data_IF_995205327530
#
_entry.id   IF_995205327530
#
_cell.length_a   1.000
_cell.length_b   1.000
_cell.length_c   1.000
_cell.angle_alpha   90.00
_cell.angle_beta   90.00
_cell.angle_gamma   90.00
#
_symmetry.space_group_name_H-M   'P 1'
#
loop_
_entity.id
_entity.type
_entity.pdbx_description
1 polymer ?
#
# COMPACT_ATOMS: atom_id res chain seq x y z
N UNK A 1 -6.13 -25.60 -14.81
CA UNK A 1 -6.55 -23.97 -14.30
C UNK A 1 -7.63 -24.03 -12.92
N UNK A 2 -7.24 -23.36 -12.53
CA UNK A 2 -8.03 -22.97 -11.04
C UNK A 2 -9.33 -22.07 -11.82
N UNK A 3 -10.80 -21.96 -10.86
CA UNK A 3 -11.33 -21.36 -11.19
C UNK A 3 -11.91 -20.33 -9.74
N UNK A 4 -12.29 -19.58 -9.70
CA UNK A 4 -12.71 -18.49 -8.64
C UNK A 4 -13.59 -18.14 -9.14
N UNK A 5 -15.18 -17.78 -8.81
CA UNK A 5 -15.24 -16.58 -9.44
C UNK A 5 -15.78 -15.50 -9.06
N UNK A 6 -15.32 -14.88 -7.49
CA UNK A 6 -14.27 -13.78 -7.17
C UNK A 6 -13.25 -13.81 -6.85
N UNK A 7 -12.43 -13.41 -7.55
CA UNK A 7 -10.91 -12.96 -7.19
C UNK A 7 -10.60 -11.77 -6.97
N UNK A 8 -9.95 -12.11 -6.06
CA UNK A 8 -8.94 -10.54 -5.08
C UNK A 8 -7.84 -10.82 -5.27
N UNK A 9 -6.98 -9.68 -5.96
CA UNK A 9 -5.57 -9.92 -6.09
C UNK A 9 -4.98 -8.48 -4.75
N UNK A 10 -4.30 -9.49 -3.86
CA UNK A 10 -4.33 -8.53 -2.52
C UNK A 10 -4.67 -8.87 -1.52
N UNK A 11 -4.27 -9.39 -0.58
CA UNK A 11 -4.54 -10.11 0.88
C UNK A 11 -4.40 -8.79 1.31
N UNK A 12 -4.00 -7.37 1.81
CA UNK A 12 -3.89 -5.94 2.20
C UNK A 12 -5.05 -5.91 3.22
N UNK A 13 -4.95 -4.98 3.82
CA UNK A 13 -6.72 -4.14 4.39
C UNK A 13 -7.14 -4.00 3.35
N UNK A 14 -7.45 -3.84 2.26
CA UNK A 14 -8.57 -3.68 1.23
C UNK A 14 -8.81 -4.97 0.78
N UNK A 15 -7.99 -5.79 0.75
CA UNK A 15 -8.33 -6.94 -0.29
C UNK A 15 -9.24 -8.36 1.18
N UNK A 16 -8.64 -7.85 2.40
CA UNK A 16 -9.85 -8.84 3.58
C UNK A 16 -10.94 -8.19 3.73
N UNK A 17 -11.24 -6.81 3.91
CA UNK A 17 -12.05 -6.48 3.93
C UNK A 17 -13.35 -6.58 3.05
N UNK A 18 -12.60 -6.81 1.57
CA UNK A 18 -13.90 -6.80 0.71
C UNK A 18 -14.30 -8.49 0.57
N UNK A 19 -13.02 -8.95 0.53
CA UNK A 19 -13.08 -10.73 0.87
C UNK A 19 -14.61 -11.04 2.10
N UNK A 20 -14.03 -10.56 3.08
CA UNK A 20 -15.12 -10.83 4.21
C UNK A 20 -16.59 -10.31 3.66
N UNK A 21 -16.50 -9.54 2.99
CA UNK A 21 -18.04 -8.68 3.04
C UNK A 21 -18.52 -9.28 1.99
N UNK A 22 -17.86 -9.84 0.75
CA UNK A 22 -18.32 -10.54 -0.65
C UNK A 22 -18.47 -11.65 0.43
N UNK A 23 -17.60 -12.67 1.25
CA UNK A 23 -18.76 -13.92 1.60
C UNK A 23 -19.91 -13.61 2.65
N UNK A 24 -20.12 -12.47 3.52
CA UNK A 24 -20.99 -12.45 3.92
C UNK A 24 -22.18 -12.17 2.97
N UNK A 25 -22.00 -11.27 1.85
CA UNK A 25 -23.02 -11.09 1.09
C UNK A 25 -23.67 -12.27 0.46
N UNK A 26 -22.38 -12.94 -0.50
CA UNK A 26 -22.91 -14.53 -0.98
C UNK A 26 -23.84 -15.68 0.01
N UNK A 27 -23.59 -15.17 1.47
CA UNK A 27 -24.16 -16.46 2.63
C UNK A 27 -25.48 -16.35 2.69
N UNK A 28 -25.71 -14.78 2.07
CA UNK A 28 -27.51 -14.11 2.56
C UNK A 28 -27.60 -14.44 1.32
N UNK A 29 -27.15 -14.40 -0.08
CA UNK A 29 -28.39 -14.35 -1.15
C UNK A 29 -28.53 -16.09 -1.94
N UNK A 30 -27.41 -16.46 -1.29
CA UNK A 30 -27.10 -18.16 -1.93
C UNK A 30 -27.30 -19.51 -0.69
N UNK A 31 -28.47 -19.80 -0.45
CA UNK A 31 -28.35 -20.61 0.72
C UNK A 31 -28.14 -21.99 0.31
N UNK A 32 -26.62 -22.54 1.02
CA UNK A 32 -26.27 -23.59 0.77
C UNK A 32 -24.74 -24.08 1.07
N UNK A 33 -23.90 -23.15 1.65
CA UNK A 33 -23.09 -23.09 2.43
C UNK A 33 -21.88 -22.72 1.28
N UNK A 34 -22.24 -23.16 0.30
CA UNK A 34 -21.00 -22.98 -0.61
C UNK A 34 -20.56 -21.27 -1.11
N UNK A 35 -20.75 -20.21 -0.36
CA UNK A 35 -20.47 -19.17 -0.51
C UNK A 35 -18.72 -18.91 -0.67
N UNK A 36 -18.35 -19.79 0.41
CA UNK A 36 -16.70 -19.59 0.73
C UNK A 36 -16.14 -20.19 -0.59
N UNK A 37 -16.33 -21.14 -1.10
CA UNK A 37 -15.23 -22.01 -2.35
C UNK A 37 -15.51 -21.05 -3.42
N UNK A 38 -16.26 -19.69 -3.22
CA UNK A 38 -16.61 -18.46 -4.71
C UNK A 38 -15.62 -17.16 -4.57
N UNK A 39 -14.49 -17.65 -3.30
CA UNK A 39 -13.84 -16.67 -3.43
C UNK A 39 -12.42 -16.90 -3.15
N UNK A 40 -11.28 -16.11 -3.75
CA UNK A 40 -10.37 -16.84 -3.89
C UNK A 40 -9.14 -15.41 -3.57
N UNK A 41 -8.44 -15.03 -2.81
CA UNK A 41 -7.11 -13.99 -2.44
C UNK A 41 -6.18 -14.40 -2.77
N UNK A 42 -5.39 -13.80 -3.81
CA UNK A 42 -4.16 -14.08 -4.40
C UNK A 42 -3.63 -13.12 -3.12
N UNK A 43 -2.07 -13.28 -2.84
CA UNK A 43 -0.97 -12.81 -1.85
C UNK A 43 0.02 -12.86 -2.41
N UNK A 44 1.06 -12.05 -3.09
CA UNK A 44 2.59 -12.08 -2.65
C UNK A 44 3.66 -12.37 -1.75
N UNK A 45 2.95 -12.08 -1.14
CA UNK A 45 3.54 -12.23 0.79
C UNK A 45 3.21 -13.61 1.12
N UNK A 46 3.94 -14.06 2.24
CA UNK A 46 3.60 -15.66 2.35
C UNK A 46 2.17 -15.22 4.05
N UNK A 47 1.87 -14.04 4.22
CA UNK A 47 0.68 -13.99 5.14
C UNK A 47 -0.32 -13.00 4.68
N UNK A 48 -1.13 -12.52 5.04
CA UNK A 48 -2.03 -11.74 4.60
C UNK A 48 -1.59 -10.18 5.27
N UNK A 49 -2.45 -9.34 5.20
CA UNK A 49 -2.09 -7.92 5.86
C UNK A 49 -1.37 -7.36 5.20
N UNK A 50 -0.69 -7.16 4.46
CA UNK A 50 0.22 -5.90 3.44
C UNK A 50 1.12 -4.86 4.41
N UNK A 51 1.20 -3.75 4.16
CA UNK A 51 1.79 -2.64 4.52
C UNK A 51 1.43 -2.53 6.01
N UNK A 52 0.26 -2.79 6.51
CA UNK A 52 -0.03 -2.81 8.12
C UNK A 52 0.86 -3.78 8.72
N UNK A 53 1.51 -4.95 8.28
CA UNK A 53 2.38 -5.75 9.04
C UNK A 53 3.55 -4.82 9.22
N UNK A 54 3.83 -3.53 8.53
CA UNK A 54 5.33 -2.83 8.80
C UNK A 54 4.55 -1.39 10.07
N UNK A 55 3.51 -1.47 9.72
CA UNK A 55 3.20 0.25 10.88
C UNK A 55 3.20 -0.35 11.92
N UNK A 56 3.90 -0.30 12.90
CA UNK A 56 3.82 0.10 14.60
C UNK A 56 3.55 1.15 15.26
N UNK A 57 3.27 2.05 14.30
CA UNK A 57 2.77 3.40 15.00
C UNK A 57 1.56 3.80 15.23
N UNK A 58 0.80 4.13 15.92
CA UNK A 58 -0.69 4.19 16.30
C UNK A 58 -1.24 5.50 15.24
N UNK A 59 -2.80 5.21 14.99
CA UNK A 59 -3.42 6.23 14.53
C UNK A 59 -4.74 5.44 13.46
N UNK A 60 -4.39 4.33 13.79
CA UNK A 60 -5.46 3.03 13.44
C UNK A 60 -6.63 2.91 13.52
N UNK A 61 -7.78 2.97 12.65
CA UNK A 61 -8.97 2.51 13.31
C UNK A 61 -10.00 3.37 14.28
N UNK A 62 -9.56 4.25 14.47
CA UNK A 62 -10.23 5.59 15.05
C UNK A 62 -11.55 6.46 14.44
N UNK A 63 -12.08 6.24 13.59
CA UNK A 63 -13.41 5.87 12.93
C UNK A 63 -14.00 4.74 13.11
N UNK A 64 -13.28 3.83 12.15
CA UNK A 64 -13.85 2.17 12.39
C UNK A 64 -13.87 1.63 13.10
N UNK A 65 -13.41 1.86 14.51
CA UNK A 65 -13.11 1.14 15.82
C UNK A 65 -13.12 1.82 17.13
N UNK A 66 -13.18 3.06 16.97
CA UNK A 66 -13.13 3.82 17.90
C UNK A 66 -11.98 3.43 18.88
N UNK A 67 -10.95 3.34 18.41
CA UNK A 67 -9.62 2.98 19.26
C UNK A 67 -8.74 3.42 18.38
N UNK A 68 -7.12 3.68 19.09
CA UNK A 68 -6.20 4.27 18.15
C UNK A 68 -5.38 2.71 18.70
N UNK A 69 -5.09 2.29 16.98
CA UNK A 69 -4.61 0.95 17.17
C UNK A 69 -3.22 1.12 16.59
N UNK A 70 -1.90 0.47 16.50
CA UNK A 70 -1.33 0.25 15.39
C UNK A 70 -1.79 -0.41 14.08
N UNK A 71 -0.98 -0.36 13.23
CA UNK A 71 -1.32 -0.76 12.04
C UNK A 71 -1.76 -2.29 11.98
N UNK A 72 -0.56 -3.00 13.08
CA UNK A 72 -0.51 -4.52 12.97
C UNK A 72 -1.95 -5.10 14.06
N UNK A 73 -2.44 -4.16 15.05
CA UNK A 73 -3.44 -4.59 15.78
C UNK A 73 -4.94 -4.10 14.95
N UNK A 74 -5.08 -2.72 13.84
CA UNK A 74 -5.58 -3.15 12.89
C UNK A 74 -6.13 -3.81 12.01
N UNK A 75 -4.69 -4.69 11.13
CA UNK A 75 -4.85 -5.88 10.64
C UNK A 75 -5.33 -7.23 11.09
N UNK A 76 -5.18 -7.28 12.89
CA UNK A 76 -5.85 -8.39 13.55
C UNK A 76 -7.15 -8.81 13.06
N UNK A 77 -7.65 -7.26 13.09
CA UNK A 77 -9.32 -7.13 13.44
C UNK A 77 -9.82 -7.76 12.09
N UNK A 78 -8.85 -7.85 11.06
CA UNK A 78 -9.44 -8.54 10.00
C UNK A 78 -8.73 -9.92 9.57
N UNK A 79 -7.46 -10.16 9.84
CA UNK A 79 -6.87 -11.37 9.58
C UNK A 79 -7.44 -12.76 10.48
N UNK A 80 -7.88 -12.39 11.77
CA UNK A 80 -8.77 -13.66 12.61
C UNK A 80 -10.10 -13.59 11.51
N UNK A 81 -11.02 -13.27 11.15
CA UNK A 81 -12.14 -13.28 11.00
C UNK A 81 -11.69 -13.94 9.38
N UNK A 82 -10.98 -13.49 8.57
CA UNK A 82 -10.53 -14.03 7.35
C UNK A 82 -10.34 -15.18 7.48
N UNK A 83 -9.07 -15.78 8.35
CA UNK A 83 -8.52 -17.03 8.47
C UNK A 83 -9.73 -18.34 8.75
N UNK A 84 -10.90 -17.88 9.93
CA UNK A 84 -12.26 -18.06 9.98
C UNK A 84 -13.11 -18.73 8.62
N UNK A 85 -12.78 -17.89 8.00
CA UNK A 85 -13.83 -17.42 6.50
C UNK A 85 -14.15 -18.76 6.01
N UNK A 86 -13.25 -19.60 5.72
CA UNK A 86 -13.28 -20.76 4.58
C UNK A 86 -13.09 -19.88 3.39
N UNK A 87 -12.71 -18.56 3.13
CA UNK A 87 -11.96 -18.24 1.49
C UNK A 87 -10.72 -18.87 1.47
N UNK A 88 -10.30 -19.31 0.37
CA UNK A 88 -9.50 -19.73 -0.45
C UNK A 88 -8.40 -18.26 -0.30
N UNK A 89 -7.34 -18.95 0.28
CA UNK A 89 -6.36 -18.20 0.57
C UNK A 89 -5.05 -18.72 -0.26
N UNK A 90 -4.27 -17.84 -1.37
CA UNK A 90 -3.14 -18.61 -1.85
C UNK A 90 -2.16 -17.40 -1.67
N UNK A 91 -1.44 -17.91 -0.40
CA UNK A 91 -0.26 -16.52 -0.01
C UNK A 91 0.97 -16.94 -1.23
N UNK A 92 2.23 -16.52 -1.68
CA UNK A 92 3.45 -16.32 -2.02
C UNK A 92 2.66 -16.47 -3.52
N UNK A 93 1.84 -16.02 -4.11
CA UNK A 93 1.25 -16.09 -5.55
C UNK A 93 1.68 -14.35 -6.15
N UNK A 94 2.29 -14.66 -7.61
CA UNK A 94 1.81 -13.05 -7.67
C UNK A 94 1.28 -13.09 -8.48
N UNK A 95 0.05 -12.38 -9.29
CA UNK A 95 -0.42 -11.66 -9.73
C UNK A 95 0.22 -11.19 -11.12
N UNK A 96 -0.12 -11.62 -12.42
CA UNK A 96 1.64 -10.51 -13.49
C UNK A 96 -0.10 -10.00 -14.23
N UNK A 97 -1.06 -10.61 -14.82
CA UNK A 97 -1.58 -10.00 -16.16
C UNK A 97 -2.77 -10.84 -15.94
N UNK A 98 -4.13 -9.79 -16.08
CA UNK A 98 -5.58 -10.12 -16.54
C UNK A 98 -5.99 -10.13 -17.84
N UNK A 99 -6.31 -11.20 -18.36
CA UNK A 99 -7.08 -10.38 -19.75
C UNK A 99 -8.12 -10.62 -20.15
N UNK A 100 -9.17 -10.01 -21.09
CA UNK A 100 -10.36 -10.07 -21.69
C UNK A 100 -11.29 -11.41 -21.61
N UNK A 101 -10.53 -12.66 -21.71
CA UNK A 101 -11.71 -13.94 -21.37
C UNK A 101 -11.41 -14.00 -19.55
N UNK A 102 -11.62 -13.19 -18.71
CA UNK A 102 -11.94 -13.40 -17.46
C UNK A 102 -10.80 -14.31 -16.99
N UNK A 103 -9.50 -14.28 -17.81
CA UNK A 103 -8.32 -15.10 -16.79
C UNK A 103 -7.35 -14.10 -16.54
N UNK A 104 -6.86 -14.89 -15.21
CA UNK A 104 -5.16 -13.95 -14.39
C UNK A 104 -4.39 -15.06 -14.57
N UNK A 105 -3.15 -13.97 -15.11
CA UNK A 105 -1.53 -14.92 -15.01
C UNK A 105 -1.35 -14.90 -13.79
N UNK A 106 -1.43 -15.69 -13.10
CA UNK A 106 -0.26 -15.71 -11.80
C UNK A 106 1.09 -16.73 -11.55
N UNK A 107 1.98 -16.59 -10.55
CA UNK A 107 2.89 -17.39 -10.17
C UNK A 107 3.17 -17.51 -8.32
N UNK A 108 3.53 -18.41 -8.27
CA UNK A 108 4.04 -18.81 -7.16
C UNK A 108 4.75 -20.55 -7.09
N UNK A 109 5.82 -20.45 -5.57
CA UNK A 109 6.33 -21.55 -5.58
C UNK A 109 5.38 -22.94 -5.19
N UNK A 110 4.48 -22.95 -4.99
CA UNK A 110 3.67 -24.00 -5.00
C UNK A 110 2.64 -23.98 -6.07
N UNK A 111 2.05 -22.99 -7.36
CA UNK A 111 0.84 -23.11 -7.89
C UNK A 111 1.97 -23.21 -9.08
N UNK A 112 3.24 -23.29 -9.14
CA UNK A 112 3.91 -22.55 -10.32
C UNK A 112 3.69 -21.47 -11.38
N UNK A 113 3.41 -21.53 -12.81
CA UNK A 113 2.59 -20.56 -13.64
C UNK A 113 1.28 -21.25 -13.85
N UNK A 114 0.53 -19.98 -13.56
CA UNK A 114 -0.71 -20.94 -13.97
C UNK A 114 -2.19 -19.75 -14.07
N UNK A 115 -3.06 -19.95 -14.59
CA UNK A 115 -3.84 -19.46 -15.27
C UNK A 115 -5.56 -19.45 -14.01
N UNK A 116 -5.83 -18.35 -13.49
CA UNK A 116 -7.29 -18.40 -12.90
C UNK A 116 -8.17 -17.97 -13.35
N UNK A 117 -9.65 -18.83 -13.72
CA UNK A 117 -10.60 -18.33 -14.57
C UNK A 117 -11.44 -17.51 -13.36
N UNK A 118 -12.13 -16.72 -13.68
CA UNK A 118 -12.90 -15.72 -13.00
C UNK A 118 -13.81 -14.98 -13.60
N UNK A 119 -15.66 -14.96 -12.40
CA UNK A 119 -16.13 -14.22 -13.07
C UNK A 119 -16.46 -12.63 -12.94
N UNK A 120 -15.54 -12.48 -11.53
CA UNK A 120 -15.40 -10.82 -11.23
C UNK A 120 -14.04 -10.80 -10.49
N UNK A 121 -13.59 -9.78 -11.22
CA UNK A 121 -11.83 -9.26 -10.34
C UNK A 121 -12.35 -8.14 -9.49
N UNK A 122 -11.72 -8.08 -8.00
CA UNK A 122 -11.43 -7.36 -7.36
C UNK A 122 -9.64 -7.03 -7.29
N UNK A 123 -9.44 -5.37 -7.74
CA UNK A 123 -8.20 -5.38 -7.41
C UNK A 123 -7.59 -4.64 -6.34
N UNK A 124 -6.77 -5.03 -5.38
CA UNK A 124 -6.69 -4.00 -4.23
C UNK A 124 -5.25 -4.65 -4.00
N UNK A 125 -4.50 -4.33 -4.78
CA UNK A 125 -3.22 -4.48 -5.11
C UNK A 125 -2.40 -3.20 -4.21
N UNK A 126 -3.28 -2.45 -3.91
CA UNK A 126 -2.47 -1.06 -2.94
C UNK A 126 -1.82 0.03 -4.11
N UNK A 127 -0.53 0.48 -3.59
CA UNK A 127 0.52 1.33 -4.42
C UNK A 127 2.11 0.87 -3.88
N UNK A 128 2.25 2.13 -5.21
CA UNK A 128 3.70 1.43 -4.81
C UNK A 128 4.47 3.32 -4.46
N UNK A 129 5.62 3.12 -4.11
CA UNK A 129 6.28 4.30 -3.87
C UNK A 129 6.70 5.18 -4.83
N UNK A 130 6.69 6.50 -5.16
CA UNK A 130 7.36 7.14 -6.35
C UNK A 130 8.74 7.51 -5.57
N UNK A 131 9.70 6.37 -6.32
CA UNK A 131 11.18 6.26 -6.40
C UNK A 131 12.28 7.73 -6.41
N UNK A 132 12.97 7.63 -5.97
CA UNK A 132 13.92 9.16 -5.86
C UNK A 132 14.32 9.03 -7.19
N UNK A 133 14.44 8.28 -7.43
CA UNK A 133 15.13 8.27 -8.95
C UNK A 133 14.34 8.71 -9.93
N UNK A 134 13.48 8.68 -9.66
CA UNK A 134 12.11 9.58 -10.36
C UNK A 134 12.12 11.27 -10.72
N UNK A 135 12.72 11.68 -9.66
CA UNK A 135 12.57 13.10 -9.68
C UNK A 135 14.39 13.22 -10.43
N UNK A 136 14.33 14.85 -10.32
CA UNK A 136 15.54 15.82 -11.61
C UNK A 136 16.17 15.94 -10.64
N UNK A 137 16.30 15.41 -9.24
CA UNK A 137 17.96 15.38 -8.96
C UNK A 137 19.20 15.08 -9.43
N UNK A 138 20.19 15.50 -9.11
CA UNK A 138 21.57 15.38 -9.96
C UNK A 138 22.20 14.48 -9.31
N UNK A 139 23.44 14.38 -9.66
CA UNK A 139 24.51 13.72 -9.10
C UNK A 139 24.76 12.08 -9.01
N UNK A 140 25.50 11.62 -8.18
CA UNK A 140 25.29 9.72 -8.22
C UNK A 140 24.40 8.90 -7.94
N UNK A 141 24.42 7.89 -7.94
CA UNK A 141 23.56 6.45 -7.07
C UNK A 141 24.15 5.60 -6.58
N UNK A 142 24.51 6.53 -5.54
CA UNK A 142 24.82 5.08 -4.05
C UNK A 142 24.02 5.14 -3.24
N UNK A 143 24.42 3.85 -2.26
CA UNK A 143 23.63 3.32 -1.36
C UNK A 143 23.25 4.64 -0.54
N UNK A 144 21.97 4.09 0.52
CA UNK A 144 21.69 4.82 1.67
C UNK A 144 20.35 5.60 0.88
N UNK A 145 20.23 5.32 -0.02
CA UNK A 145 18.68 6.26 -0.63
C UNK A 145 17.41 5.03 -0.57
N UNK A 146 16.90 5.40 0.47
CA UNK A 146 15.35 4.41 0.54
C UNK A 146 14.34 5.54 0.12
N UNK A 147 12.97 4.36 0.14
CA UNK A 147 11.64 5.12 -0.31
C UNK A 147 11.33 4.91 1.43
N UNK A 148 10.13 5.45 1.64
CA UNK A 148 9.24 5.80 3.37
C UNK A 148 9.48 4.31 3.55
N UNK A 149 8.71 3.72 2.34
CA UNK A 149 8.44 2.27 2.65
C UNK A 149 9.41 1.29 3.24
N UNK A 150 10.40 1.62 2.13
CA UNK A 150 11.39 0.52 2.36
C UNK A 150 11.86 0.95 3.42
N UNK A 151 12.41 1.97 4.10
CA UNK A 151 13.11 2.19 5.41
C UNK A 151 12.05 1.75 6.42
N UNK A 152 10.52 2.01 6.26
CA UNK A 152 9.95 1.78 7.47
C UNK A 152 9.74 -0.37 7.96
N UNK A 153 10.17 -0.79 6.58
CA UNK A 153 10.17 -2.40 6.13
C UNK A 153 11.40 -2.85 6.50
N UNK A 154 12.92 -2.56 6.09
CA UNK A 154 13.76 -2.47 6.55
C UNK A 154 14.05 -2.25 8.74
N UNK A 155 13.66 -1.35 9.17
CA UNK A 155 13.57 -1.04 10.59
C UNK A 155 12.54 -1.83 11.01
N UNK A 156 11.44 -2.13 10.76
CA UNK A 156 10.32 -2.58 11.70
C UNK A 156 10.19 -4.11 11.18
N UNK A 157 10.18 -4.13 10.18
CA UNK A 157 10.40 -5.93 9.69
C UNK A 157 12.08 -7.08 9.65
N UNK A 158 12.70 -6.16 9.08
CA UNK A 158 14.04 -6.71 9.58
C UNK A 158 14.93 -6.71 10.01
N UNK A 159 14.49 -5.75 11.22
CA UNK A 159 15.74 -4.84 12.59
C UNK A 159 16.99 -4.45 11.89
N UNK A 160 17.22 -3.87 10.45
CA UNK A 160 18.17 -3.73 9.64
C UNK A 160 18.42 -1.91 9.99
N UNK A 161 19.31 -1.57 10.12
CA UNK A 161 20.22 -0.32 10.04
C UNK A 161 20.16 0.12 9.22
N UNK A 162 19.89 1.13 8.60
CA UNK A 162 19.82 1.50 7.47
C UNK A 162 20.66 3.22 7.45
N UNK A 163 21.34 3.57 8.39
CA UNK A 163 22.41 4.58 8.58
C UNK A 163 22.42 5.29 10.04
N UNK A 164 23.30 6.45 10.03
CA UNK A 164 22.90 7.14 11.36
C UNK A 164 22.51 8.80 11.71
N UNK A 165 22.18 9.68 9.99
CA UNK A 165 22.40 10.60 9.99
C UNK A 165 21.70 10.82 8.72
N UNK A 166 20.13 10.70 9.05
CA UNK A 166 19.09 11.18 7.54
C UNK A 166 18.89 12.29 7.66
N UNK A 167 18.24 12.80 6.49
CA UNK A 167 17.78 13.58 5.71
C UNK A 167 16.63 12.74 4.75
N UNK A 168 15.23 13.94 5.24
CA UNK A 168 13.57 13.12 4.45
C UNK A 168 13.46 14.10 4.07
N UNK A 169 13.37 13.65 2.45
CA UNK A 169 12.45 14.54 1.87
C UNK A 169 10.94 13.96 1.26
N UNK A 170 10.31 14.90 1.63
CA UNK A 170 8.63 15.21 2.29
C UNK A 170 8.29 14.70 3.48
N UNK A 171 6.99 16.48 3.82
CA UNK A 171 7.05 16.05 4.94
C UNK A 171 5.59 15.55 5.38
N UNK A 172 4.59 15.11 4.38
CA UNK A 172 3.65 14.10 4.60
C UNK A 172 3.79 13.39 6.02
N UNK A 173 2.70 12.58 6.32
CA UNK A 173 2.34 11.76 7.18
C UNK A 173 3.72 10.77 7.48
N UNK A 174 4.17 10.15 6.44
CA UNK A 174 4.81 8.99 6.05
C UNK A 174 6.14 9.45 6.92
N UNK A 175 6.81 10.68 5.77
CA UNK A 175 7.74 11.34 6.25
C UNK A 175 8.13 12.01 7.76
N UNK A 176 7.15 11.90 8.48
CA UNK A 176 7.19 12.65 9.85
C UNK A 176 7.20 11.24 10.53
N UNK A 177 6.59 10.27 10.39
CA UNK A 177 6.58 9.14 11.00
C UNK A 177 7.93 8.53 11.64
N UNK A 178 8.65 8.78 9.67
CA UNK A 178 9.45 8.04 9.79
C UNK A 178 10.54 8.54 10.20
N UNK A 179 10.77 10.28 10.85
CA UNK A 179 11.56 11.10 11.12
C UNK A 179 11.48 10.58 12.88
N UNK A 180 10.48 10.74 13.38
CA UNK A 180 9.71 9.85 14.35
C UNK A 180 11.10 8.61 14.70
N UNK A 181 10.71 7.63 14.04
CA UNK A 181 10.98 6.07 14.13
C UNK A 181 12.63 6.19 14.27
N UNK A 182 13.31 6.87 13.05
CA UNK A 182 14.91 7.14 12.74
C UNK A 182 15.43 7.70 14.37
N UNK A 183 14.68 8.33 14.95
CA UNK A 183 15.18 9.09 16.64
C UNK A 183 14.83 7.83 17.39
N UNK A 184 13.50 7.55 17.61
CA UNK A 184 13.43 6.15 18.52
C UNK A 184 15.00 5.06 18.47
N UNK A 185 15.01 4.93 16.92
CA UNK A 185 16.22 4.08 17.11
C UNK A 185 17.52 4.26 17.46
N UNK A 186 17.68 5.78 17.72
CA UNK A 186 18.71 6.53 18.10
C UNK A 186 19.63 6.77 17.29
N UNK A 187 19.09 6.87 16.05
CA UNK A 187 20.06 7.95 14.50
C UNK A 187 19.02 9.05 14.56
N UNK A 188 20.24 10.19 14.08
CA UNK A 188 19.83 11.50 13.88
C UNK A 188 18.69 11.71 12.53
N UNK A 189 18.14 12.74 12.71
CA UNK A 189 17.32 13.53 11.48
C UNK A 189 17.87 14.69 11.45
N UNK A 190 18.83 15.08 10.51
CA UNK A 190 18.86 16.70 10.34
C UNK A 190 18.33 17.60 9.89
N UNK A 191 17.67 17.23 8.69
CA UNK A 191 16.08 17.83 8.19
C UNK A 191 15.28 17.14 7.54
N UNK A 192 14.04 17.64 7.43
CA UNK A 192 12.20 17.24 6.28
C UNK A 192 12.55 18.32 5.69
N UNK A 193 13.10 17.99 4.21
CA UNK A 193 12.98 18.89 3.03
C UNK A 193 11.35 18.74 2.46
N UNK A 194 10.78 20.05 2.23
CA UNK A 194 9.49 20.11 1.88
C UNK A 194 9.23 20.87 0.73
N UNK A 195 8.71 20.47 -0.33
CA UNK A 195 8.91 21.59 -1.64
C UNK A 195 8.09 22.94 -1.10
N UNK A 196 6.94 22.67 -0.55
CA UNK A 196 5.80 23.40 -0.39
C UNK A 196 5.89 24.59 0.51
N UNK A 197 5.45 25.78 0.94
CA UNK A 197 5.66 26.46 1.47
C UNK A 197 5.05 26.54 3.37
N UNK A 198 4.46 25.62 2.94
CA UNK A 198 3.88 24.68 4.21
C UNK A 198 4.18 23.12 4.86
N UNK A 199 4.30 23.10 5.89
CA UNK A 199 4.58 21.49 6.42
C UNK A 199 3.01 20.90 5.97
N UNK A 200 3.40 19.42 5.44
CA UNK A 200 2.32 18.74 5.35
C UNK A 200 1.91 17.77 6.36
N UNK A 201 1.02 16.75 5.82
CA UNK A 201 0.82 15.83 6.74
C UNK A 201 -0.52 16.25 7.92
N UNK A 202 -0.63 15.80 9.00
CA UNK A 202 -1.95 15.81 9.84
C UNK A 202 -0.78 16.69 11.41
N UNK A 203 -1.39 17.24 11.73
CA UNK A 203 -1.27 18.37 13.01
C UNK A 203 -0.56 17.58 13.89
N UNK A 204 -1.58 16.52 14.08
CA UNK A 204 -1.15 15.54 14.77
C UNK A 204 0.59 14.72 14.51
N UNK A 205 0.64 14.51 13.61
CA UNK A 205 1.62 14.04 13.70
C UNK A 205 3.30 15.04 13.51
N UNK A 206 2.57 16.41 12.78
CA UNK A 206 4.16 17.11 13.03
C UNK A 206 4.04 17.83 14.10
N UNK A 207 3.25 17.76 15.70
CA UNK A 207 3.82 18.14 16.57
C UNK A 207 4.65 16.69 17.31
N UNK A 208 3.87 15.56 17.47
CA UNK A 208 4.22 14.23 18.12
C UNK A 208 5.59 13.78 17.12
N UNK A 209 5.95 14.36 16.07
CA UNK A 209 6.75 13.56 15.35
C UNK A 209 8.21 14.68 15.12
N UNK A 210 7.78 15.89 14.86
CA UNK A 210 8.75 16.76 14.33
C UNK A 210 9.37 17.66 15.34
N UNK A 211 8.18 18.58 16.09
CA UNK A 211 7.92 20.03 16.75
C UNK A 211 8.58 18.76 18.46
N UNK A 212 7.86 17.94 18.64
CA UNK A 212 8.56 17.20 20.20
C UNK A 212 10.06 17.09 20.14
N UNK A 213 10.32 16.73 18.98
CA UNK A 213 11.96 15.79 18.44
C UNK A 213 12.78 16.97 18.18
N UNK A 214 12.38 18.77 18.14
CA UNK A 214 13.13 19.45 17.30
C UNK A 214 14.11 19.52 15.92
N UNK A 215 13.25 18.38 14.88
CA UNK A 215 13.60 17.91 13.53
C UNK A 215 13.72 19.51 12.94
N UNK A 216 14.63 19.94 12.43
CA UNK A 216 14.38 21.06 11.34
C UNK A 216 13.33 20.85 10.36
N UNK A 217 12.55 21.46 9.28
CA UNK A 217 11.88 21.48 8.34
C UNK A 217 12.35 22.57 7.65
N UNK A 218 12.83 22.29 6.40
CA UNK A 218 13.07 23.19 5.32
C UNK A 218 12.37 23.28 4.36
N UNK A 219 11.30 23.98 4.19
CA UNK A 219 10.25 24.90 3.67
C UNK A 219 11.13 25.24 2.18
N UNK A 220 10.16 25.11 1.08
CA UNK A 220 10.32 25.69 -0.48
C UNK A 220 11.34 25.04 -1.10
N UNK A 221 11.68 23.99 -0.51
CA UNK A 221 13.01 23.50 -0.96
C UNK A 221 12.77 21.86 -1.57
N UNK A 222 14.02 21.47 -2.39
CA UNK A 222 14.30 19.95 -2.94
C UNK A 222 15.27 19.93 -2.93
N UNK A 223 15.65 18.22 -2.95
CA UNK A 223 16.69 17.80 -3.35
C UNK A 223 17.29 18.07 -4.86
N UNK A 224 18.45 18.65 -4.74
CA UNK A 224 19.39 19.10 -5.94
C UNK A 224 20.22 18.13 -6.35
N UNK A 225 20.91 17.79 -5.64
CA UNK A 225 21.97 16.97 -6.26
C UNK A 225 21.99 15.81 -5.27
N UNK A 226 22.98 14.67 -5.54
CA UNK A 226 23.33 13.47 -4.25
C UNK A 226 24.72 13.02 -4.72
N UNK A 227 25.44 13.37 -3.09
CA UNK A 227 27.02 12.78 -3.42
C UNK A 227 27.25 11.42 -2.92
N UNK A 228 27.94 11.09 -2.92
CA UNK A 228 28.76 9.86 -2.58
C UNK A 228 29.35 8.90 -3.78
N UNK A 229 30.00 8.00 -3.33
CA UNK A 229 30.82 6.92 -4.12
C UNK A 229 30.34 5.74 -3.33
N UNK A 230 30.26 4.86 -3.73
CA UNK A 230 29.22 3.34 -2.62
C UNK A 230 28.35 3.91 -1.89
N UNK A 231 28.31 4.77 -1.00
CA UNK A 231 27.17 5.02 0.05
C UNK A 231 27.06 6.51 0.24
N UNK A 232 26.08 7.27 0.41
CA UNK A 232 25.60 8.57 0.60
C UNK A 232 26.41 8.84 1.54
N UNK A 233 27.40 10.14 0.81
CA UNK A 233 28.04 11.28 1.74
C UNK A 233 27.42 12.50 2.23
N UNK A 234 26.14 12.54 1.39
CA UNK A 234 25.45 13.93 1.50
C UNK A 234 24.17 14.40 0.68
N UNK A 235 23.37 15.09 0.65
CA UNK A 235 22.70 16.28 -0.45
C UNK A 235 22.85 17.70 -0.41
N UNK A 236 22.82 18.64 -1.63
CA UNK A 236 22.73 19.67 -2.04
C UNK A 236 21.00 19.64 -2.01
N UNK A 237 20.42 20.67 -0.93
CA UNK A 237 19.58 21.22 -0.55
C UNK A 237 18.99 22.68 -1.46
N UNK A 238 18.33 22.31 -2.39
CA UNK A 238 17.90 23.93 -3.17
C UNK A 238 16.73 24.19 -2.73
N UNK A 239 16.44 25.65 -2.32
CA UNK A 239 15.52 26.90 -2.73
C UNK A 239 14.77 26.88 -3.89
N UNK A 240 13.64 26.27 -4.27
CA UNK A 240 12.92 26.20 -4.68
C UNK A 240 12.50 27.95 -5.99
N UNK A 241 12.43 28.87 -4.86
CA UNK A 241 12.31 30.31 -5.07
C UNK A 241 13.49 31.08 -5.42
N UNK A 242 14.68 31.15 -4.19
CA UNK A 242 15.90 31.84 -4.47
C UNK A 242 16.87 30.70 -5.18
N UNK A 243 16.76 29.64 -5.56
CA UNK A 243 18.10 29.33 -6.12
C UNK A 243 19.05 29.01 -5.18
N UNK A 244 18.96 29.45 -4.39
CA UNK A 244 19.94 29.26 -3.09
C UNK A 244 20.54 27.56 -2.49
N UNK A 245 21.73 26.80 -2.47
CA UNK A 245 22.08 25.72 -2.03
C UNK A 245 22.68 25.84 -1.02
N UNK A 246 22.51 24.90 -0.21
CA UNK A 246 23.02 24.37 0.84
C UNK A 246 23.18 22.78 1.20
N UNK A 247 24.43 22.44 0.97
CA UNK A 247 24.83 21.42 1.39
C UNK A 247 24.65 21.09 2.88
N UNK A 248 24.48 19.44 2.92
CA UNK A 248 23.87 18.57 4.14
C UNK A 248 24.53 17.43 4.40
N UNK A 249 25.61 16.94 4.83
CA UNK A 249 26.55 15.88 5.19
C UNK A 249 25.32 14.87 5.94
N UNK A 250 25.30 13.54 5.61
CA UNK A 250 24.21 12.35 5.72
C UNK A 250 24.57 11.62 5.12
N UNK A 251 24.51 9.52 5.36
CA UNK A 251 24.49 8.94 5.30
C UNK A 251 23.36 8.29 4.61
N UNK A 252 22.07 8.68 4.82
CA UNK A 252 20.72 8.32 4.72
C UNK A 252 20.10 9.66 4.10
N UNK A 253 19.67 9.18 3.03
CA UNK A 253 18.21 10.10 1.98
C UNK A 253 16.62 9.00 2.24
N UNK A 254 15.71 9.30 3.03
CA UNK A 254 14.71 9.19 2.96
C UNK A 254 13.53 9.68 1.94
N UNK A 255 13.10 8.96 0.81
CA UNK A 255 12.13 10.04 0.24
C UNK A 255 10.81 9.26 0.38
N UNK A 256 10.14 10.13 0.93
CA UNK A 256 8.46 10.16 0.92
C UNK A 256 7.64 11.49 -0.05
N UNK A 257 7.81 11.73 -1.09
CA UNK A 257 7.45 12.33 -2.23
C UNK A 257 6.37 11.87 -2.69
N UNK A 258 5.65 10.89 -2.16
CA UNK A 258 4.64 10.27 -2.80
C UNK A 258 4.11 8.67 -3.30
N UNK A 259 2.75 8.40 -3.57
CA UNK A 259 2.78 6.91 -4.00
C UNK A 259 1.21 6.98 -4.78
N UNK A 260 1.86 6.11 -5.51
CA UNK A 260 1.53 5.96 -7.31
C UNK A 260 0.57 4.43 -7.00
N UNK A 261 -1.00 4.44 -7.30
CA UNK A 261 -1.82 3.04 -7.75
C UNK A 261 -1.53 2.35 -8.11
N UNK A 262 -1.27 0.74 -7.56
CA UNK A 262 -0.52 -0.43 -8.24
C UNK A 262 -1.78 -1.48 -9.11
N UNK A 263 -2.06 -0.84 -10.58
CA UNK A 263 -2.70 -1.72 -11.54
C UNK A 263 -2.14 -2.31 -12.89
N UNK A 264 -0.35 -2.52 -12.96
CA UNK A 264 -0.23 -3.03 -13.90
C UNK A 264 -0.69 -4.52 -14.13
N UNK A 265 -1.11 -5.04 -13.34
CA UNK A 265 -2.09 -6.29 -13.77
C UNK A 265 -3.36 -6.02 -14.66
N UNK A 266 -3.83 -4.81 -15.04
CA UNK A 266 -4.64 -4.60 -15.64
C UNK A 266 -4.12 -4.15 -17.01
N UNK A 267 -2.68 -3.35 -16.94
CA UNK A 267 -2.31 -3.31 -18.46
C UNK A 267 -3.02 -4.04 -19.95
N UNK A 268 -3.32 -3.21 -20.50
CA UNK A 268 -4.63 -3.99 -21.88
C UNK A 268 -5.34 -4.05 -21.51
N UNK A 269 -6.20 -3.61 -20.75
CA UNK A 269 -7.71 -3.75 -19.88
C UNK A 269 -8.26 -2.43 -19.82
N UNK A 270 -9.19 -2.06 -20.24
CA UNK A 270 -9.88 -0.66 -20.77
C UNK A 270 -9.13 0.72 -21.46
N UNK A 271 -8.58 0.10 -22.38
CA UNK A 271 -8.01 0.72 -23.83
C UNK A 271 -8.87 2.38 -23.67
N UNK A 272 -9.88 2.38 -23.42
CA UNK A 272 -10.56 4.08 -23.56
C UNK A 272 -10.70 4.47 -22.17
N UNK A 273 -9.94 4.12 -21.23
CA UNK A 273 -10.37 4.47 -19.72
C UNK A 273 -11.17 4.05 -18.74
N UNK A 274 -12.14 2.85 -19.57
CA UNK A 274 -13.00 2.62 -18.45
C UNK A 274 -12.84 0.55 -18.58
N UNK A 275 -12.71 0.52 -17.34
CA UNK A 275 -12.59 -0.70 -16.70
C UNK A 275 -14.12 -1.77 -17.28
N UNK A 276 -13.62 -2.48 -17.75
CA UNK A 276 -14.93 -3.55 -17.73
C UNK A 276 -15.51 -3.76 -16.61
N UNK A 277 -17.13 -4.15 -16.21
CA UNK A 277 -17.68 -4.15 -15.57
C UNK A 277 -17.46 -5.51 -14.59
N UNK A 278 -16.99 -6.36 -15.06
CA UNK A 278 -16.28 -7.22 -14.33
C UNK A 278 -14.76 -7.46 -13.39
N UNK A 279 -14.63 -5.94 -13.32
CA UNK A 279 -13.45 -5.47 -12.92
C UNK A 279 -13.83 -4.28 -11.75
N UNK A 280 -13.51 -4.60 -10.32
CA UNK A 280 -13.60 -3.61 -9.63
C UNK A 280 -12.33 -3.10 -8.86
N UNK A 281 -12.38 -1.66 -8.44
CA UNK A 281 -11.03 -1.80 -8.07
C UNK A 281 -11.03 -0.97 -6.67
N UNK A 282 -10.55 -1.31 -5.39
CA UNK A 282 -10.68 -0.93 -3.82
C UNK A 282 -9.64 -0.44 -3.42
N UNK A 283 -9.35 0.01 -2.43
CA UNK A 283 -8.36 0.76 -1.42
C UNK A 283 -7.27 1.76 -2.38
N UNK A 284 -6.06 1.65 -2.09
CA UNK A 284 -5.21 2.35 -2.44
C UNK A 284 -4.78 2.05 -3.70
N UNK A 285 -5.12 1.15 -4.65
CA UNK A 285 -4.96 0.36 -5.94
C UNK A 285 -6.27 1.62 -6.68
N UNK A 286 -7.05 2.01 -6.07
CA UNK A 286 -8.41 2.99 -6.85
C UNK A 286 -8.06 4.35 -6.44
N UNK A 287 -7.59 4.78 -5.61
CA UNK A 287 -7.28 6.21 -5.20
C UNK A 287 -6.33 6.00 -3.49
N UNK A 288 -5.32 6.86 -3.47
CA UNK A 288 -4.53 6.78 -2.26
C UNK A 288 -5.18 7.67 -1.24
N UNK A 289 -5.68 6.68 -0.11
CA UNK A 289 -6.89 7.25 1.02
C UNK A 289 -5.64 7.85 2.01
N UNK A 290 -6.31 9.23 2.99
CA UNK A 290 -5.71 9.17 3.88
C UNK A 290 -5.35 8.74 4.78
N UNK A 291 -6.35 7.81 5.25
CA UNK A 291 -6.45 6.51 6.58
C UNK A 291 -6.80 5.39 6.11
N UNK A 292 -6.09 4.40 6.68
CA UNK A 292 -6.92 3.05 6.12
C UNK A 292 -8.48 2.56 6.78
N UNK A 293 -9.23 3.55 7.54
CA UNK A 293 -10.43 3.40 7.98
C UNK A 293 -11.18 3.57 6.63
N UNK A 294 -11.14 4.45 5.79
CA UNK A 294 -11.41 5.09 4.62
C UNK A 294 -11.59 3.67 3.20
N UNK A 295 -9.92 2.79 3.42
CA UNK A 295 -9.55 2.04 2.85
C UNK A 295 -10.71 0.86 3.19
N UNK A 296 -10.84 0.47 3.82
CA UNK A 296 -11.65 -0.81 4.06
C UNK A 296 -13.48 -0.62 4.27
N UNK A 297 -13.68 0.50 4.45
CA UNK A 297 -15.06 0.87 4.27
C UNK A 297 -15.89 0.49 2.52
N UNK A 298 -14.44 1.62 1.79
CA UNK A 298 -14.69 1.30 0.42
C UNK A 298 -14.42 -0.16 -0.35
N UNK A 299 -13.59 -0.55 0.14
CA UNK A 299 -13.33 -2.53 0.00
C UNK A 299 -14.68 -3.30 0.42
N UNK A 300 -15.16 -3.05 1.23
CA UNK A 300 -16.54 -3.11 1.71
C UNK A 300 -17.83 -3.65 0.76
N UNK A 301 -18.21 -2.43 0.85
CA UNK A 301 -18.59 -1.98 0.00
C UNK A 301 -18.95 -2.81 -1.58
N UNK A 302 -17.42 -2.76 -2.03
CA UNK A 302 -16.99 -3.21 -3.53
C UNK A 302 -16.82 -4.73 -3.41
N UNK A 303 -16.61 -5.36 -2.17
CA UNK A 303 -17.09 -6.90 -1.76
C UNK A 303 -17.95 -6.98 -2.01
N UNK A 304 -19.32 -6.22 -1.49
CA UNK A 304 -20.96 -6.36 -1.41
C UNK A 304 -20.98 -6.30 -2.66
N UNK A 305 -20.64 -5.68 -3.30
CA UNK A 305 -21.33 -4.80 -4.88
C UNK A 305 -21.18 -6.69 -6.07
N UNK A 306 -19.73 -7.11 -5.67
CA UNK A 306 -19.22 -8.36 -6.21
C UNK A 306 -20.30 -9.21 -6.28
N UNK A 307 -20.45 -9.43 -5.24
CA UNK A 307 -21.58 -10.69 -4.70
C UNK A 307 -22.30 -10.61 -5.11
N UNK A 308 -23.38 -8.92 -5.02
CA UNK A 308 -24.54 -9.16 -5.66
C UNK A 308 -24.58 -9.15 -7.02
N UNK A 309 -23.47 -8.81 -7.70
CA UNK A 309 -23.46 -9.39 -9.22
C UNK A 309 -23.39 -10.72 -9.95
N UNK A 310 -22.39 -11.60 -8.87
CA UNK A 310 -22.68 -12.80 -9.04
C UNK A 310 -23.69 -13.65 -8.82
N UNK A 311 -23.99 -13.04 -7.60
CA UNK A 311 -25.42 -13.68 -7.33
C UNK A 311 -26.66 -13.32 -8.26
N UNK A 312 -26.44 -12.41 -8.93
CA UNK A 312 -27.36 -12.43 -10.05
C UNK A 312 -27.29 -13.14 -11.21
N UNK A 313 -25.71 -13.39 -11.54
CA UNK A 313 -25.50 -13.73 -12.58
C UNK A 313 -26.29 -15.90 -12.64
N UNK A 314 -26.01 -16.04 -11.42
CA UNK A 314 -26.05 -17.31 -11.09
C UNK A 314 -27.83 -17.61 -11.32
N UNK A 315 -28.22 -16.47 -10.24
CA UNK A 315 -30.02 -17.13 -10.40
C UNK A 315 -30.65 -16.83 -11.34
N UNK A 316 -30.13 -15.61 -12.18
CA UNK A 316 -30.78 -15.63 -13.92
C UNK A 316 -30.00 -16.67 -14.76
N UNK A 317 -29.13 -17.57 -14.78
CA UNK A 317 -28.97 -18.52 -15.22
C UNK A 317 -29.53 -19.71 -14.69
N UNK A 318 -30.14 -20.24 -13.57
CA UNK A 318 -30.93 -20.99 -13.15
C UNK A 318 -32.74 -20.63 -13.63
N UNK A 319 -32.65 -19.77 -13.68
CA UNK A 319 -34.22 -19.41 -14.50
C UNK A 319 -34.36 -19.57 -15.98
N UNK A 320 -33.22 -19.83 -17.02
CA UNK A 320 -33.11 -20.67 -18.27
C UNK A 320 -32.87 -21.71 -18.55
N UNK A 321 -32.67 -22.35 -17.28
CA UNK A 321 -32.57 -23.84 -17.26
C UNK A 321 -33.84 -24.89 -17.22
#
# INVERSE_FOLDING_TARGET
MINSPILIVGGGAAGMAAALSARKRLSELLPGGEAGNCITVLERESEPGGVLRQCIHHGFGLTRFSSDLTGMEYMQRFAGPFAASGISFLPDTSALEAYPDKTLLAVGPKTGRCRIHFEHLILASGCYERSFQSLTAAGTRPSGIYTAGEAQYLINRCHAGIGEEAVILGSGDMGQILARRMILEGKKVLAVIEKNSVCGGLLKNRRDCLEKYRIPVILSSTIASVHGEGRLAGVTVQNIRTKEEKYISCDTLISAVGLIPERRVLKGLGQDGRLPDWISLCGNCHHVHKIVDSVTLQAEETGKAAAEKLAFSVLSGLSKA
#
